data_IF_973117182321
#
_entry.id   IF_973117182321
#
_cell.length_a   1.000
_cell.length_b   1.000
_cell.length_c   1.000
_cell.angle_alpha   90.00
_cell.angle_beta   90.00
_cell.angle_gamma   90.00
#
_symmetry.space_group_name_H-M   'P 1'
#
loop_
_entity.id
_entity.type
_entity.pdbx_description
1 polymer ?
#
# COMPACT_ATOMS: atom_id res chain seq x y z
N UNK A 1 -2.27 21.52 -0.88
CA UNK A 1 -2.44 22.32 -0.47
C UNK A 1 -2.02 23.60 -1.16
N UNK A 2 -3.49 24.80 -0.79
CA UNK A 2 -3.08 26.16 -0.75
C UNK A 2 -2.32 27.35 0.23
N UNK A 3 -0.95 27.32 -0.37
CA UNK A 3 0.31 27.94 0.17
C UNK A 3 0.04 29.75 -0.04
N UNK A 4 -1.14 30.22 -0.56
CA UNK A 4 -1.08 31.35 -0.57
C UNK A 4 -2.68 31.70 0.74
N UNK A 5 -3.54 30.77 0.61
CA UNK A 5 -4.51 30.71 1.56
C UNK A 5 -4.40 29.75 2.73
N UNK A 6 -3.24 29.26 2.88
CA UNK A 6 -2.87 28.53 4.16
C UNK A 6 -3.71 27.23 4.18
N UNK A 7 -4.56 26.57 2.85
CA UNK A 7 -6.22 26.11 3.65
C UNK A 7 -5.66 24.89 2.60
N UNK A 8 -5.98 23.62 2.88
CA UNK A 8 -6.45 22.47 2.50
C UNK A 8 -7.41 22.70 1.13
N UNK A 9 -7.62 22.13 0.29
CA UNK A 9 -8.53 21.94 -0.75
C UNK A 9 -9.43 20.45 -0.24
N UNK A 10 -10.61 20.17 -1.36
CA UNK A 10 -11.42 19.10 -0.97
C UNK A 10 -10.66 17.85 -1.19
N UNK A 11 -10.84 16.73 -0.10
CA UNK A 11 -10.94 15.59 -0.55
C UNK A 11 -10.78 14.99 -1.71
N UNK A 12 -9.58 14.48 -2.05
CA UNK A 12 -9.98 13.61 -3.69
C UNK A 12 -10.56 12.41 -3.45
N UNK A 13 -11.31 12.24 -4.35
CA UNK A 13 -12.07 11.09 -4.68
C UNK A 13 -11.41 9.73 -4.45
N UNK A 14 -11.32 8.59 -3.59
CA UNK A 14 -10.86 7.16 -4.03
C UNK A 14 -11.22 6.38 -5.07
N UNK A 15 -10.64 5.24 -5.79
CA UNK A 15 -11.34 4.57 -7.16
C UNK A 15 -12.47 3.69 -6.54
N UNK A 16 -12.85 3.73 -5.10
CA UNK A 16 -13.47 2.90 -4.68
C UNK A 16 -14.05 3.29 -3.62
N UNK A 17 -15.27 2.55 -3.23
CA UNK A 17 -15.78 2.84 -1.57
C UNK A 17 -15.03 1.97 -0.38
N UNK A 18 -15.16 2.11 0.82
CA UNK A 18 -14.54 1.71 1.73
C UNK A 18 -15.30 1.37 2.92
N UNK A 19 -15.21 0.16 3.63
CA UNK A 19 -15.42 0.71 5.44
C UNK A 19 -14.91 0.97 6.32
N UNK A 20 -14.74 1.27 7.84
CA UNK A 20 -13.70 1.31 8.39
C UNK A 20 -12.79 0.39 8.87
N UNK A 21 -13.34 -1.43 8.41
CA UNK A 21 -12.36 -2.45 8.51
C UNK A 21 -11.62 -2.79 7.63
N UNK A 22 -12.25 -1.97 6.11
CA UNK A 22 -11.00 -2.41 5.27
C UNK A 22 -9.88 -1.75 5.56
N UNK A 23 -8.82 -2.23 4.22
CA UNK A 23 -7.42 -1.92 4.43
C UNK A 23 -7.28 -1.11 3.22
N UNK A 24 -6.96 -0.38 3.67
CA UNK A 24 -6.70 1.25 2.56
C UNK A 24 -5.19 1.75 2.81
N UNK A 25 -4.71 1.72 1.86
CA UNK A 25 -3.12 2.43 2.00
C UNK A 25 -3.06 3.19 0.47
N UNK A 26 -1.97 4.51 0.72
CA UNK A 26 -1.38 5.03 -0.33
C UNK A 26 -0.19 5.49 -0.51
N UNK A 27 0.32 4.83 -1.70
CA UNK A 27 1.84 5.00 -1.96
C UNK A 27 2.06 6.22 -3.12
N UNK A 28 3.04 7.10 -2.74
CA UNK A 28 3.91 7.69 -4.44
C UNK A 28 4.41 6.65 -5.31
N UNK A 29 4.28 7.00 -6.33
CA UNK A 29 4.79 6.31 -7.23
C UNK A 29 5.37 7.30 -8.37
N UNK A 30 6.52 6.82 -9.31
CA UNK A 30 7.56 7.53 -9.82
C UNK A 30 6.92 8.55 -11.11
N UNK A 31 7.21 9.52 -10.69
CA UNK A 31 6.40 10.81 -12.32
C UNK A 31 5.38 11.26 -11.26
N UNK A 32 5.10 11.65 -9.95
CA UNK A 32 4.32 12.54 -9.40
C UNK A 32 2.86 11.58 -9.19
N UNK A 33 3.00 10.16 -9.34
CA UNK A 33 1.56 10.26 -9.68
C UNK A 33 1.38 9.16 -8.18
N UNK A 34 0.33 8.65 -7.76
CA UNK A 34 0.00 7.92 -6.36
C UNK A 34 -0.61 6.84 -6.66
N UNK A 35 -0.47 5.60 -6.16
CA UNK A 35 -1.11 4.49 -5.92
C UNK A 35 -1.87 4.38 -4.90
N UNK A 36 -3.33 3.96 -4.92
CA UNK A 36 -4.13 3.46 -4.09
C UNK A 36 -4.43 1.84 -4.04
N UNK A 37 -4.23 0.77 -2.66
CA UNK A 37 -4.63 -0.09 -2.55
C UNK A 37 -5.68 -0.22 -1.65
N UNK A 38 -6.59 -1.72 -2.03
CA UNK A 38 -8.10 -1.72 -1.47
C UNK A 38 -7.66 -3.08 -1.04
N UNK A 39 -7.87 -3.37 -0.11
CA UNK A 39 -8.38 -4.66 0.21
C UNK A 39 -9.81 -4.80 1.55
N UNK A 40 -10.91 -5.32 0.95
CA UNK A 40 -12.25 -5.40 1.73
C UNK A 40 -12.09 -6.12 3.13
N UNK A 41 -12.38 -6.00 4.00
CA UNK A 41 -12.18 -6.83 5.52
C UNK A 41 -12.79 -8.41 5.02
N UNK A 42 -13.12 -8.65 3.95
CA UNK A 42 -14.47 -9.82 4.16
C UNK A 42 -14.13 -10.77 3.31
N UNK A 43 -12.95 -10.06 2.03
CA UNK A 43 -11.90 -10.66 1.47
C UNK A 43 -10.53 -10.81 1.44
N UNK A 44 -9.89 -11.73 0.47
CA UNK A 44 -8.89 -11.59 0.21
C UNK A 44 -8.62 -11.32 -0.95
N UNK A 45 -8.94 -10.62 -1.51
CA UNK A 45 -8.80 -9.48 -3.05
C UNK A 45 -8.45 -8.43 -2.56
N UNK A 46 -6.93 -8.22 -3.41
CA UNK A 46 -6.02 -7.24 -3.27
C UNK A 46 -6.31 -6.40 -4.76
N UNK A 47 -6.51 -4.92 -4.37
CA UNK A 47 -6.80 -4.54 -5.87
C UNK A 47 -5.59 -3.09 -5.25
N UNK A 48 -4.99 -2.84 -6.57
CA UNK A 48 -4.05 -1.36 -6.61
C UNK A 48 -4.39 -0.67 -8.18
N UNK A 49 -4.69 0.98 -7.77
CA UNK A 49 -5.11 1.56 -8.46
C UNK A 49 -4.03 2.76 -9.05
N UNK A 50 -3.66 3.03 -10.08
CA UNK A 50 -2.78 4.24 -10.16
C UNK A 50 -3.31 5.33 -10.19
N UNK A 51 -3.00 6.50 -10.13
CA UNK A 51 -3.36 7.89 -11.08
C UNK A 51 -2.56 7.90 -11.72
N UNK A 52 -3.65 8.43 -13.08
CA UNK A 52 -3.28 9.33 -14.22
C UNK A 52 -2.54 10.69 -14.14
N UNK A 53 -3.88 11.69 -13.67
CA UNK A 53 -3.42 12.82 -13.24
C UNK A 53 -3.92 13.16 -11.85
N UNK A 54 -2.57 14.42 -11.16
CA UNK A 54 -3.30 15.26 -10.31
C UNK A 54 -3.40 16.34 -10.12
N UNK A 55 -4.41 16.90 -9.98
CA UNK A 55 -4.48 18.57 -10.20
C UNK A 55 -4.77 18.77 -8.40
N UNK A 56 -4.34 19.82 -8.09
CA UNK A 56 -4.78 20.85 -6.87
C UNK A 56 -6.59 20.10 -6.02
N UNK A 57 -7.01 20.21 -6.88
CA UNK A 57 -8.85 19.88 -6.58
C UNK A 57 -9.24 18.67 -7.34
N UNK A 58 -8.47 17.88 -8.13
CA UNK A 58 -8.55 16.82 -8.98
C UNK A 58 -8.15 15.72 -8.97
N UNK A 59 -8.54 14.49 -9.01
CA UNK A 59 -7.62 13.60 -9.57
C UNK A 59 -8.58 12.66 -10.74
N UNK A 60 -7.49 11.95 -11.67
CA UNK A 60 -8.01 10.93 -12.25
C UNK A 60 -7.60 10.01 -11.90
N UNK A 61 -8.00 8.75 -11.86
CA UNK A 61 -7.24 7.02 -11.89
C UNK A 61 -7.04 6.40 -13.58
N UNK A 62 -6.34 5.68 -13.35
CA UNK A 62 -6.00 5.02 -14.54
C UNK A 62 -7.53 3.96 -14.73
N UNK A 63 -7.78 3.83 -16.22
CA UNK A 63 -8.94 3.02 -16.32
C UNK A 63 -8.76 1.06 -15.56
N UNK A 64 -7.15 1.16 -16.05
CA UNK A 64 -6.92 -0.41 -16.06
C UNK A 64 -6.02 -0.24 -14.07
N UNK A 65 -6.53 -1.46 -13.72
CA UNK A 65 -6.27 -1.25 -12.31
C UNK A 65 -5.07 -1.86 -12.65
N UNK A 66 -4.12 -1.71 -11.78
CA UNK A 66 -2.37 -2.40 -12.20
C UNK A 66 -2.26 -3.23 -11.63
N UNK A 67 -2.80 -3.76 -9.96
CA UNK A 67 -2.93 -5.06 -10.02
C UNK A 67 -4.16 -5.65 -8.74
N UNK A 68 -4.71 -6.89 -9.01
CA UNK A 68 -5.65 -7.24 -9.25
C UNK A 68 -5.97 -9.10 -9.01
N UNK A 69 -5.22 -9.51 -7.47
CA UNK A 69 -5.03 -10.46 -6.66
C UNK A 69 -5.78 -10.86 -5.73
N UNK A 70 -5.78 -12.43 -5.77
CA UNK A 70 -6.69 -13.00 -4.82
C UNK A 70 -5.21 -13.79 -3.74
N UNK A 71 -5.58 -13.56 -2.49
CA UNK A 71 -4.66 -14.46 -1.60
C UNK A 71 -5.11 -15.49 -1.21
N UNK A 72 -6.36 -16.13 -1.30
CA UNK A 72 -6.81 -17.26 -0.83
C UNK A 72 -5.96 -18.60 -0.80
N UNK A 73 -5.50 -18.45 -2.26
CA UNK A 73 -4.47 -19.56 -2.67
C UNK A 73 -3.47 -20.05 -1.38
N UNK A 74 -2.51 -18.75 -1.30
CA UNK A 74 -1.17 -18.35 -1.29
C UNK A 74 -1.11 -18.14 0.41
N UNK A 75 -2.07 -17.55 1.23
CA UNK A 75 -1.96 -17.29 2.60
C UNK A 75 -3.09 -17.69 3.60
N UNK A 76 -2.90 -17.62 4.81
CA UNK A 76 -4.33 -17.70 5.33
C UNK A 76 -5.55 -17.53 5.00
N UNK A 77 -6.67 -18.37 5.18
CA UNK A 77 -8.05 -17.86 4.39
C UNK A 77 -8.33 -16.50 5.10
N UNK A 78 -7.91 -16.16 6.09
CA UNK A 78 -8.69 -14.67 7.19
C UNK A 78 -7.33 -13.72 7.00
N UNK A 79 -6.06 -13.60 5.82
CA UNK A 79 -5.20 -12.86 5.89
C UNK A 79 -5.56 -11.60 5.32
N UNK A 80 -5.74 -10.59 6.20
CA UNK A 80 -5.89 -8.82 6.23
C UNK A 80 -4.82 -8.58 6.50
N UNK A 81 -3.72 -7.48 5.51
CA UNK A 81 -3.12 -6.49 5.45
C UNK A 81 -3.21 -5.41 6.65
N UNK A 82 -2.12 -5.10 7.68
CA UNK A 82 -2.95 -4.41 8.90
C UNK A 82 -3.46 -2.73 8.40
N UNK A 83 -5.09 -2.93 8.96
CA UNK A 83 -5.42 -1.85 8.54
C UNK A 83 -4.59 -0.57 8.94
N UNK A 84 -4.32 -0.53 10.03
CA UNK A 84 -3.28 0.90 10.94
C UNK A 84 -2.23 1.00 10.18
N UNK A 85 -1.22 -0.03 9.64
CA UNK A 85 0.06 0.17 9.39
C UNK A 85 0.31 -0.50 8.21
N UNK A 86 0.00 -1.13 7.58
CA UNK A 86 -0.06 -1.43 5.88
C UNK A 86 0.65 -0.40 5.25
N UNK A 87 1.52 -0.53 4.60
CA UNK A 87 2.64 0.02 3.48
C UNK A 87 3.21 -0.64 2.31
N UNK A 88 2.64 0.36 1.34
CA UNK A 88 3.45 -0.34 0.18
C UNK A 88 4.32 0.61 -0.40
N UNK A 89 4.67 -0.44 -2.15
CA UNK A 89 4.90 0.92 -3.22
C UNK A 89 4.94 -0.16 -3.98
N UNK A 90 5.22 0.24 -5.20
CA UNK A 90 4.72 -0.24 -6.49
C UNK A 90 5.83 -0.02 -7.19
N UNK A 91 6.57 -1.39 -8.20
CA UNK A 91 7.51 -1.27 -9.30
C UNK A 91 6.81 -1.55 -10.49
N UNK A 92 6.60 -0.13 -11.28
CA UNK A 92 5.74 -0.31 -12.82
C UNK A 92 6.49 -1.58 -13.93
N UNK A 93 7.72 -0.90 -13.60
CA UNK A 93 8.85 -2.04 -14.99
C UNK A 93 8.48 -3.80 -14.31
N UNK A 94 8.83 -3.51 -13.16
CA UNK A 94 9.03 -5.21 -12.50
C UNK A 94 7.68 -5.72 -12.30
N UNK A 95 6.37 -4.96 -12.56
CA UNK A 95 5.18 -5.35 -12.49
C UNK A 95 4.87 -5.82 -10.88
N UNK A 96 5.44 -5.40 -10.01
CA UNK A 96 5.20 -5.82 -9.02
C UNK A 96 5.02 -5.05 -7.56
N UNK A 97 3.90 -4.90 -6.74
CA UNK A 97 3.42 -4.79 -5.44
C UNK A 97 4.38 -5.15 -4.63
N UNK A 98 5.03 -4.15 -3.36
CA UNK A 98 5.87 -4.86 -2.21
C UNK A 98 5.61 -3.96 -0.88
N UNK A 99 4.39 -5.00 -0.24
CA UNK A 99 3.71 -4.39 0.56
C UNK A 99 4.76 -5.14 1.92
N UNK A 100 4.24 -3.73 3.33
CA UNK A 100 5.56 -4.21 4.45
C UNK A 100 4.27 -4.29 5.28
N UNK A 101 4.05 -5.54 6.41
CA UNK A 101 3.36 -5.92 7.36
C UNK A 101 4.12 -6.57 8.82
N UNK A 102 3.37 -7.00 9.74
CA UNK A 102 3.55 -7.82 11.06
C UNK A 102 3.14 -8.58 10.53
N UNK A 103 3.62 -10.13 10.82
CA UNK A 103 2.84 -11.41 11.65
C UNK A 103 3.17 -11.18 12.70
N UNK A 104 1.72 -11.68 13.28
CA UNK A 104 0.71 -12.12 14.75
C UNK A 104 0.65 -13.30 15.27
N UNK A 105 1.81 -13.97 15.56
CA UNK A 105 1.15 -14.72 16.05
C UNK A 105 0.36 -14.69 17.38
N UNK A 106 -1.08 -15.50 17.19
CA UNK A 106 -2.06 -14.84 17.62
C UNK A 106 -2.40 -15.53 19.54
N UNK A 107 -0.96 -16.30 20.04
CA UNK A 107 -1.20 -16.93 21.20
C UNK A 107 0.39 -16.75 22.00
N UNK A 108 1.30 -16.34 21.15
CA UNK A 108 2.61 -16.48 22.17
C UNK A 108 3.29 -15.00 22.46
N UNK A 109 4.41 -15.29 23.67
CA UNK A 109 5.13 -13.82 23.96
C UNK A 109 6.41 -14.27 22.91
N UNK A 110 6.43 -14.63 21.80
CA UNK A 110 7.26 -14.56 20.90
C UNK A 110 7.30 -13.55 19.79
N UNK A 111 8.40 -13.39 19.19
CA UNK A 111 9.10 -12.18 18.33
C UNK A 111 7.71 -11.94 17.58
N UNK A 112 7.82 -10.74 17.37
CA UNK A 112 7.04 -10.01 15.76
C UNK A 112 7.95 -9.94 15.10
N UNK A 113 7.55 -10.82 13.81
CA UNK A 113 8.42 -10.43 12.49
C UNK A 113 7.55 -9.73 11.74
N UNK A 114 9.07 -8.35 10.96
CA UNK A 114 8.55 -7.58 9.91
C UNK A 114 8.49 -8.49 8.72
N UNK A 115 7.82 -8.30 7.87
CA UNK A 115 7.60 -9.23 6.57
C UNK A 115 7.61 -7.55 5.52
N UNK A 116 8.25 -8.67 4.66
CA UNK A 116 7.52 -7.71 2.79
C UNK A 116 6.90 -9.08 2.15
N UNK A 117 6.16 -8.69 1.70
CA UNK A 117 5.30 -9.70 0.36
C UNK A 117 5.09 -9.07 -0.45
N UNK A 118 6.39 -9.60 -1.59
CA UNK A 118 6.15 -9.25 -2.96
C UNK A 118 4.92 -10.20 -3.97
N UNK A 119 4.27 -9.14 -4.58
CA UNK A 119 3.03 -9.75 -5.21
C UNK A 119 3.31 -9.10 -6.99
N UNK A 120 3.53 -9.71 -7.65
CA UNK A 120 3.35 -9.91 -8.98
C UNK A 120 1.90 -9.84 -9.72
N UNK A 121 1.65 -8.65 -10.36
CA UNK A 121 0.53 -8.68 -11.17
C UNK A 121 -0.01 -9.72 -12.18
N UNK A 122 1.11 -10.79 -12.56
CA UNK A 122 0.81 -12.61 -12.52
C UNK A 122 -0.10 -13.35 -11.53
N UNK A 123 0.00 -12.76 -10.02
CA UNK A 123 -0.12 -13.62 -9.22
C UNK A 123 0.85 -14.17 -8.22
N UNK A 124 2.02 -13.89 -8.76
CA UNK A 124 2.73 -14.89 -7.87
C UNK A 124 3.19 -13.76 -6.37
N UNK A 125 3.35 -14.67 -5.49
CA UNK A 125 3.31 -14.12 -4.35
C UNK A 125 5.08 -14.69 -3.59
N UNK A 126 5.66 -13.71 -3.04
CA UNK A 126 6.98 -13.86 -2.47
C UNK A 126 6.72 -13.26 -1.04
N UNK A 127 7.05 -14.12 0.04
CA UNK A 127 7.00 -13.92 1.18
C UNK A 127 8.77 -13.37 1.67
N UNK A 128 9.10 -12.33 2.52
CA UNK A 128 10.64 -11.78 2.90
C UNK A 128 10.50 -11.34 4.23
N UNK A 129 11.55 -12.47 4.94
CA UNK A 129 11.28 -11.79 6.56
C UNK A 129 12.69 -10.96 6.64
N UNK A 130 12.06 -9.85 7.51
CA UNK A 130 12.92 -8.84 7.25
C UNK A 130 13.36 -8.58 8.96
N UNK A 131 13.67 -9.46 9.60
CA UNK A 131 13.85 -9.60 10.95
C UNK A 131 12.61 -9.31 12.21
N UNK A 132 12.90 -9.24 13.20
CA UNK A 132 12.21 -9.34 14.61
C UNK A 132 11.75 -7.60 14.57
N UNK A 133 10.68 -7.18 14.94
CA UNK A 133 10.10 -6.05 15.13
C UNK A 133 10.53 -5.75 16.64
N UNK A 134 10.70 -4.66 17.06
CA UNK A 134 11.15 -3.81 17.97
C UNK A 134 10.14 -3.21 18.69
N UNK A 135 9.10 -3.26 18.04
CA UNK A 135 7.57 -2.64 18.47
C UNK A 135 6.85 -3.12 17.87
N UNK A 136 5.60 -3.89 18.35
CA UNK A 136 4.48 -4.45 18.39
C UNK A 136 3.56 -3.03 17.63
N UNK A 137 2.77 -3.35 16.51
CA UNK A 137 1.95 -2.61 15.60
C UNK A 137 2.52 -1.56 14.50
N UNK A 138 4.18 -1.71 14.39
CA UNK A 138 4.79 -0.47 13.88
C UNK A 138 5.36 -1.32 12.68
N UNK A 139 4.68 -1.68 11.88
CA UNK A 139 5.23 -2.33 10.31
C UNK A 139 6.24 -1.78 9.95
N UNK A 140 7.71 -1.87 9.34
CA UNK A 140 8.24 -0.90 8.01
C UNK A 140 6.94 0.08 7.35
N UNK A 141 7.69 1.24 7.12
CA UNK A 141 7.11 2.08 6.29
C UNK A 141 8.17 2.22 4.71
N UNK A 142 6.94 1.56 3.56
CA UNK A 142 7.05 2.09 2.32
C UNK A 142 7.52 3.39 2.05
N UNK A 143 9.20 3.85 1.67
CA UNK A 143 9.77 4.65 1.66
C UNK A 143 10.47 4.68 0.09
N UNK A 144 9.15 5.44 -0.81
CA UNK A 144 9.32 5.50 -2.32
C UNK A 144 10.52 6.40 -2.07
N UNK A 145 11.91 6.18 -2.01
CA UNK A 145 12.97 7.14 -2.77
C UNK A 145 12.55 7.65 -3.51
N UNK A 146 12.32 9.53 -4.00
CA UNK A 146 12.34 10.48 -5.07
C UNK A 146 13.61 11.35 -5.13
N UNK A 147 14.31 10.60 -5.42
CA UNK A 147 15.59 11.20 -5.78
C UNK A 147 15.94 12.96 -6.16
N UNK A 148 14.66 12.99 -6.54
CA UNK A 148 14.54 14.28 -7.16
C UNK A 148 14.25 15.52 -6.10
N UNK A 149 14.39 15.29 -5.03
CA UNK A 149 14.02 16.44 -4.03
C UNK A 149 15.86 16.81 -3.78
N UNK A 150 16.58 16.24 -4.18
CA UNK A 150 18.02 16.56 -3.42
C UNK A 150 18.62 17.48 -4.82
N UNK A 151 18.17 18.81 -5.15
CA UNK A 151 19.16 19.74 -5.89
C UNK A 151 20.42 20.00 -4.67
N UNK A 152 21.45 19.38 -4.79
CA UNK A 152 22.90 20.28 -4.23
C UNK A 152 22.78 21.65 -4.75
N UNK A 153 22.72 22.80 -4.18
CA UNK A 153 23.38 23.95 -4.05
C UNK A 153 24.48 24.19 -4.54
#
# INVERSE_FOLDING_TARGET
FDFTRETFGPRLPLPFQHLPRDTVSLSAVRGGKLAAMFQPWDSLGVKIWVTNKIEPDAVSWESKVFLSVSLKQSIHHMFQFMVTGGSFFIEEEMKVAVFFDEEFAPRSKKPIFNLAYIIGVDGSIKRVDLGESARRGFPPLACSYLPSLIQPN
#
